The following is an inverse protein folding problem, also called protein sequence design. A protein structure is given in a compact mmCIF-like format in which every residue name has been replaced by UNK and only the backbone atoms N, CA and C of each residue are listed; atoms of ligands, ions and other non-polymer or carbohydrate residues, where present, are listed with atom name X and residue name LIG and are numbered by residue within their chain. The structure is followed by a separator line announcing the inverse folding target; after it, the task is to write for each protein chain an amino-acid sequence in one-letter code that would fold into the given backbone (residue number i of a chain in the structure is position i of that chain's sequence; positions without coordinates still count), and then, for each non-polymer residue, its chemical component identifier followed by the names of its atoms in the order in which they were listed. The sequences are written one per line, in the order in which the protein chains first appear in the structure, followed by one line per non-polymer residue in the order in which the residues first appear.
data_IF_684015942932
#
_entry.id   IF_684015942932
#
_cell.length_a   1.000
_cell.length_b   1.000
_cell.length_c   1.000
_cell.angle_alpha   90.00
_cell.angle_beta   90.00
_cell.angle_gamma   90.00
#
_symmetry.space_group_name_H-M   'P 1'
#
loop_
_entity.id
_entity.type
_entity.pdbx_description
1 polymer ?
#
# COMPACT_ATOMS: atom_id res chain seq x y z
N UNK A 1 3.70 10.43 11.83
CA UNK A 1 4.02 9.17 12.02
C UNK A 1 5.43 9.33 12.07
N UNK A 2 6.01 8.33 12.97
CA UNK A 2 7.06 8.17 13.27
C UNK A 2 8.23 7.25 12.29
N UNK A 3 9.20 7.57 11.79
CA UNK A 3 9.42 6.31 10.84
C UNK A 3 9.63 4.53 11.81
N UNK A 4 9.97 3.82 11.37
CA UNK A 4 9.51 2.78 11.72
C UNK A 4 8.55 1.98 12.36
N UNK A 5 7.60 3.03 12.92
CA UNK A 5 6.20 3.09 13.56
C UNK A 5 5.21 1.89 12.76
N UNK A 6 4.38 1.30 13.22
CA UNK A 6 3.46 0.48 12.54
C UNK A 6 2.55 1.35 12.97
N UNK A 7 1.48 2.19 12.20
CA UNK A 7 0.06 2.84 12.47
C UNK A 7 -0.42 2.36 11.75
N UNK A 8 -1.83 2.02 12.42
CA UNK A 8 -3.19 1.33 11.86
C UNK A 8 -3.98 2.42 11.76
N UNK A 9 -5.04 2.02 10.41
CA UNK A 9 -6.23 3.10 10.31
C UNK A 9 -7.50 1.89 10.46
N UNK A 10 -8.21 2.18 11.28
CA UNK A 10 -9.59 1.55 11.45
C UNK A 10 -10.47 2.17 10.31
N UNK A 11 -11.17 1.06 9.59
CA UNK A 11 -12.61 2.12 9.20
C UNK A 11 -13.63 0.54 9.19
N UNK A 12 -14.44 0.67 8.55
CA UNK A 12 -15.83 -0.12 7.99
C UNK A 12 -16.21 0.15 6.73
N UNK A 13 -17.00 -0.56 6.48
CA UNK A 13 -18.06 -0.95 5.09
C UNK A 13 -18.82 0.61 5.07
N UNK A 14 -18.65 1.13 3.71
CA UNK A 14 -18.82 2.38 3.23
C UNK A 14 -18.36 3.75 4.06
N UNK A 15 -17.15 3.53 4.56
CA UNK A 15 -16.36 4.26 4.83
C UNK A 15 -15.21 4.93 3.86
N UNK A 16 -14.90 6.48 3.63
CA UNK A 16 -14.12 6.31 2.58
C UNK A 16 -12.67 6.17 2.89
N UNK A 17 -12.39 5.06 3.67
CA UNK A 17 -10.74 4.95 3.83
C UNK A 17 -9.71 4.24 2.40
N UNK A 18 -10.12 4.13 1.12
CA UNK A 18 -9.53 4.04 0.21
C UNK A 18 -9.05 5.01 -0.63
N UNK A 19 -10.33 6.62 -0.03
CA UNK A 19 -9.92 7.76 -0.51
C UNK A 19 -8.48 8.73 0.62
N UNK A 20 -8.63 8.13 1.89
CA UNK A 20 -7.40 8.26 3.11
C UNK A 20 -6.68 7.88 2.40
N UNK A 21 -6.09 6.62 2.25
CA UNK A 21 -5.22 5.62 1.45
C UNK A 21 -5.09 6.08 0.44
N UNK A 22 -5.65 6.42 -1.02
CA UNK A 22 -4.80 7.46 -1.75
C UNK A 22 -4.34 9.12 -1.57
N UNK A 23 -4.98 9.68 -0.25
CA UNK A 23 -4.37 10.60 -0.39
C UNK A 23 -2.80 10.99 0.43
N UNK A 24 -2.83 9.46 1.35
CA UNK A 24 -1.13 9.02 1.98
C UNK A 24 -0.86 8.93 0.83
N UNK A 25 -0.91 8.03 0.50
CA UNK A 25 0.10 7.93 -1.19
C UNK A 25 0.44 8.74 -1.97
N UNK A 26 -0.14 9.77 -2.20
CA UNK A 26 -0.41 11.08 -2.84
C UNK A 26 1.14 12.14 -1.62
N UNK A 27 0.73 12.56 -0.75
CA UNK A 27 0.90 13.34 0.15
C UNK A 27 2.09 12.84 0.84
N UNK A 28 2.47 11.64 1.61
CA UNK A 28 3.71 11.14 2.36
C UNK A 28 4.83 11.35 1.84
N UNK A 29 5.68 12.05 2.21
CA UNK A 29 6.88 12.49 1.71
C UNK A 29 7.92 12.90 2.95
N UNK A 30 9.06 12.49 2.94
CA UNK A 30 10.37 12.94 3.75
C UNK A 30 10.31 13.91 4.17
N UNK A 31 10.23 15.01 5.32
CA UNK A 31 10.90 16.26 5.60
C UNK A 31 12.54 16.13 5.60
N UNK A 32 13.08 16.92 5.29
CA UNK A 32 14.52 17.30 5.27
C UNK A 32 15.48 17.18 4.24
N UNK A 33 16.84 16.84 4.21
CA UNK A 33 17.75 16.67 2.81
C UNK A 33 16.73 15.39 2.17
N UNK A 34 17.67 15.83 0.41
CA UNK A 34 17.31 14.95 -0.29
C UNK A 34 17.60 13.16 0.08
N UNK A 35 16.24 12.52 0.51
CA UNK A 35 16.02 11.26 1.21
C UNK A 35 15.27 10.48 0.46
N UNK A 36 16.04 9.45 -0.64
CA UNK A 36 15.21 8.95 -1.26
C UNK A 36 13.63 7.77 -0.74
N UNK A 37 13.21 8.07 -1.14
CA UNK A 37 11.43 7.81 -0.60
C UNK A 37 10.55 7.17 -1.72
N UNK A 38 10.31 5.75 -1.12
CA UNK A 38 9.43 4.65 -1.78
C UNK A 38 8.26 4.35 -1.11
N UNK A 39 7.34 4.00 -1.38
CA UNK A 39 5.82 3.73 -1.25
C UNK A 39 5.65 2.16 -1.83
N UNK A 40 4.76 1.42 -1.38
CA UNK A 40 4.46 -0.03 -1.03
C UNK A 40 3.69 0.30 -0.68
N UNK A 41 2.38 -0.51 -1.86
CA UNK A 41 1.13 -0.38 -1.23
C UNK A 41 0.78 -1.95 -1.77
N UNK A 42 -0.09 -2.01 -0.97
CA UNK A 42 -0.93 -3.66 -1.35
C UNK A 42 -1.87 -3.25 -0.86
N UNK A 43 -2.94 -3.98 -2.22
CA UNK A 43 -4.41 -3.79 -1.96
C UNK A 43 -4.92 -5.49 -2.19
N UNK A 44 -5.24 -6.12 -1.14
CA UNK A 44 -5.52 -7.53 -0.64
C UNK A 44 -7.32 -7.89 -0.79
N UNK A 45 -8.10 -8.69 -1.73
CA UNK A 45 -8.83 -9.21 -2.09
C UNK A 45 -10.40 -7.69 -1.84
N UNK A 46 -9.71 -6.64 -2.73
CA UNK A 46 -10.20 -5.19 -2.98
C UNK A 46 -11.36 -5.42 -4.23
N UNK A 47 -12.05 -5.22 -4.24
CA UNK A 47 -13.29 -5.05 -5.42
C UNK A 47 -12.28 -4.58 -6.89
N UNK A 48 -13.08 -4.86 -7.67
CA UNK A 48 -12.08 -4.29 -9.34
C UNK A 48 -12.34 -2.52 -9.07
N UNK A 49 -13.65 -2.28 -8.90
CA UNK A 49 -13.94 -0.89 -8.68
C UNK A 49 -12.28 0.14 -7.83
N UNK A 50 -12.47 -0.48 -6.64
CA UNK A 50 -11.71 -0.06 -5.69
C UNK A 50 -9.79 -0.21 -6.35
N UNK A 51 -9.62 -1.29 -6.85
CA UNK A 51 -8.27 -1.25 -7.51
C UNK A 51 -8.16 -0.81 -8.83
N UNK A 52 -9.14 -0.27 -9.54
CA UNK A 52 -9.06 0.22 -10.75
C UNK A 52 -8.86 2.03 -10.22
N UNK A 53 -9.51 2.75 -8.81
CA UNK A 53 -9.30 3.90 -8.50
C UNK A 53 -7.86 3.62 -7.82
N UNK A 54 -7.50 2.90 -7.18
CA UNK A 54 -5.99 3.18 -6.86
C UNK A 54 -5.10 3.38 -7.96
N UNK A 55 -5.41 2.70 -9.14
CA UNK A 55 -4.28 2.21 -9.99
C UNK A 55 -4.40 3.83 -10.73
N UNK A 56 -5.68 4.03 -11.31
CA UNK A 56 -6.20 5.72 -11.91
C UNK A 56 -5.61 6.54 -10.79
N UNK A 57 -5.42 6.77 -9.01
CA UNK A 57 -4.83 7.78 -8.62
C UNK A 57 -3.12 7.89 -8.60
N UNK A 58 -2.82 6.48 -8.72
CA UNK A 58 -1.40 5.90 -9.01
C UNK A 58 -0.71 7.13 -10.10
N UNK A 59 -1.46 6.98 -11.61
CA UNK A 59 -1.04 7.27 -12.83
C UNK A 59 -1.34 9.17 -12.79
N UNK A 60 -2.64 9.70 -12.34
CA UNK A 60 -2.73 11.02 -12.32
C UNK A 60 -1.40 11.82 -11.40
N UNK A 61 -1.53 11.68 -10.24
CA UNK A 61 -0.47 12.32 -9.23
C UNK A 61 1.29 12.09 -9.37
N UNK A 62 1.53 11.49 -10.72
CA UNK A 62 3.23 11.08 -10.73
C UNK A 62 3.57 10.28 -9.41
N UNK A 63 2.81 9.75 -8.29
CA UNK A 63 3.14 9.04 -7.32
C UNK A 63 3.46 7.51 -8.10
N UNK A 64 3.01 7.14 -8.99
CA UNK A 64 3.79 5.94 -9.80
C UNK A 64 5.14 5.76 -9.74
N UNK A 65 5.49 6.81 -9.95
CA UNK A 65 7.08 6.58 -10.25
C UNK A 65 8.01 6.23 -8.81
N UNK A 66 7.32 6.59 -7.80
CA UNK A 66 7.71 6.00 -6.45
C UNK A 66 6.85 5.31 -5.92
N UNK A 67 6.14 4.55 -6.25
CA UNK A 67 5.31 3.32 -5.83
C UNK A 67 5.38 2.10 -6.58
N UNK A 68 5.38 1.32 -5.52
CA UNK A 68 5.56 -0.41 -5.93
C UNK A 68 4.32 -0.94 -5.45
N UNK A 69 3.04 -1.16 -6.38
CA UNK A 69 1.63 -1.89 -6.13
C UNK A 69 1.65 -3.02 -6.07
N UNK A 70 1.18 -3.72 -5.22
CA UNK A 70 0.69 -5.10 -5.52
C UNK A 70 -0.54 -5.31 -5.21
N UNK A 71 -1.48 -5.72 -6.38
CA UNK A 71 -3.29 -5.63 -6.41
C UNK A 71 -3.34 -6.57 -6.60
N UNK A 72 -3.73 -7.26 -5.43
CA UNK A 72 -4.90 -8.62 -5.50
C UNK A 72 -6.47 -8.12 -5.16
N UNK A 73 -7.37 -8.82 -6.18
CA UNK A 73 -8.71 -8.44 -6.14
C UNK A 73 -8.98 -9.68 -5.29
N UNK A 74 -10.78 -9.22 -5.03
CA UNK A 74 -11.43 -10.37 -4.71
C UNK A 74 -12.04 -11.35 -5.85
N UNK A 75 -11.83 -11.50 -6.74
CA UNK A 75 -11.98 -12.37 -7.60
C UNK A 75 -10.47 -13.50 -8.17
N UNK A 76 -9.58 -12.70 -7.21
CA UNK A 76 -8.45 -13.96 -7.39
C UNK A 76 -7.77 -14.54 -6.42
N UNK A 77 -7.19 -15.60 -6.81
CA UNK A 77 -7.34 -16.80 -5.36
C UNK A 77 -7.31 -16.49 -3.80
N UNK A 78 -7.82 -17.11 -3.22
CA UNK A 78 -7.38 -17.11 -1.43
C UNK A 78 -6.01 -17.21 -1.21
N UNK A 79 -5.39 -17.91 -1.85
CA UNK A 79 -3.89 -17.99 -1.65
C UNK A 79 -3.44 -16.81 -1.69
N UNK A 80 -3.13 -15.91 -2.73
CA UNK A 80 -2.94 -14.95 -3.52
C UNK A 80 -2.68 -14.10 -2.62
N UNK A 81 -4.36 -13.74 -1.60
CA UNK A 81 -4.14 -12.84 -0.40
C UNK A 81 -3.28 -13.02 0.42
N UNK A 82 -3.09 -14.08 1.46
CA UNK A 82 -2.02 -14.35 2.31
C UNK A 82 -0.57 -13.97 1.83
N UNK A 83 -0.57 -13.96 0.48
CA UNK A 83 0.85 -14.24 -0.11
C UNK A 83 1.22 -12.56 -0.21
N UNK A 84 0.32 -11.68 -0.79
CA UNK A 84 0.39 -10.36 -1.29
C UNK A 84 1.37 -9.28 -0.26
N UNK A 85 0.47 -9.00 1.59
CA UNK A 85 1.37 -8.41 2.04
C UNK A 85 2.87 -9.26 1.97
N UNK A 86 3.49 -10.70 2.46
CA UNK A 86 4.26 -10.89 2.41
C UNK A 86 5.26 -10.77 1.29
N UNK A 87 4.99 -10.52 -0.33
CA UNK A 87 5.78 -9.99 -0.91
C UNK A 87 6.02 -8.17 -1.10
N UNK A 88 4.78 -7.12 -0.33
CA UNK A 88 4.62 -5.76 -0.42
C UNK A 88 5.83 -6.06 0.34
N UNK A 89 5.97 -6.77 1.54
CA UNK A 89 6.78 -6.53 2.75
C UNK A 89 8.32 -6.68 2.50
N UNK A 90 8.34 -8.24 1.56
CA UNK A 90 9.77 -8.23 1.07
C UNK A 90 10.51 -7.06 0.17
N UNK A 91 9.44 -6.56 -0.51
CA UNK A 91 10.08 -5.77 -1.55
C UNK A 91 10.33 -4.29 -0.58
N UNK A 92 9.55 -4.04 0.65
CA UNK A 92 9.56 -3.17 1.19
C UNK A 92 11.27 -2.94 1.93
N UNK A 93 11.59 -4.35 2.25
CA UNK A 93 12.46 -4.79 2.72
C UNK A 93 14.22 -4.44 2.33
N UNK A 94 13.62 -5.33 0.87
CA UNK A 94 14.66 -4.98 0.02
C UNK A 94 15.26 -3.58 -0.33
N UNK A 95 13.96 -2.58 -0.09
CA UNK A 95 14.18 -1.16 -0.41
C UNK A 95 14.98 -0.28 0.29
N UNK A 96 14.82 -0.60 1.49
CA UNK A 96 14.86 -0.09 2.53
C UNK A 96 16.47 -0.74 3.14
N UNK A 97 16.62 -1.97 3.56
CA UNK A 97 17.90 -2.21 3.24
C UNK A 97 19.11 -1.89 2.66
N UNK A 98 18.73 -2.70 1.39
CA UNK A 98 19.65 -2.98 0.53
C UNK A 98 19.64 -1.26 -0.22
N UNK A 99 18.78 -0.98 -0.74
CA UNK A 99 18.57 0.88 -1.52
C UNK A 99 18.77 1.47 -0.85
N UNK A 100 18.38 1.39 0.55
CA UNK A 100 18.99 2.48 1.34
C UNK A 100 17.74 3.35 1.10
N UNK A 101 16.64 3.09 0.94
CA UNK A 101 15.84 3.99 0.87
C UNK A 101 14.59 4.50 2.15
N UNK A 102 13.80 5.67 2.18
CA UNK A 102 12.66 5.26 3.15
C UNK A 102 11.72 5.19 2.87
N UNK A 103 10.96 3.79 3.20
CA UNK A 103 10.04 3.26 2.83
C UNK A 103 8.63 3.43 3.69
N UNK A 104 6.99 3.79 3.14
CA UNK A 104 6.32 3.76 3.71
C UNK A 104 5.37 2.26 2.97
N UNK A 105 5.19 1.58 3.58
CA UNK A 105 3.95 0.50 3.47
C UNK A 105 2.84 0.56 3.99
N UNK A 106 2.22 0.28 3.00
CA UNK A 106 0.75 0.33 3.06
C UNK A 106 -0.14 -0.80 2.95
N UNK A 107 -0.76 -1.64 3.64
CA UNK A 107 -1.50 -2.71 3.16
C UNK A 107 -2.97 -2.77 3.52
N UNK A 108 -4.23 -2.60 2.84
CA UNK A 108 -5.18 -2.78 2.77
C UNK A 108 -5.98 -3.44 2.54
N UNK A 109 -7.42 -4.22 2.34
CA UNK A 109 -7.85 -4.12 3.71
C UNK A 109 -7.29 -5.78 4.72
N UNK A 110 -6.95 -5.56 5.64
CA UNK A 110 -6.22 -6.46 6.45
C UNK A 110 -7.88 -7.26 6.58
N UNK A 111 -8.52 -6.62 6.83
CA UNK A 111 -10.30 -7.32 7.28
C UNK A 111 -10.05 -8.78 6.04
N UNK A 112 -10.13 -8.91 4.76
CA UNK A 112 -9.93 -9.60 3.67
C UNK A 112 -8.58 -10.21 4.05
N UNK A 113 -7.62 -9.81 4.50
CA UNK A 113 -6.62 -10.73 5.06
C UNK A 113 -6.76 -11.46 6.23
N UNK A 114 -7.17 -11.51 6.95
CA UNK A 114 -7.86 -11.92 7.63
C UNK A 114 -9.28 -13.25 7.72
N UNK A 115 -9.69 -12.87 6.66
CA UNK A 115 -11.26 -13.96 5.99
C UNK A 115 -10.18 -15.08 5.11
N UNK A 116 -8.98 -14.76 4.99
CA UNK A 116 -8.15 -15.59 3.90
C UNK A 116 -7.21 -16.17 4.86
N UNK A 117 -7.30 -16.36 5.91
CA UNK A 117 -5.96 -17.19 7.26
C UNK A 117 -7.28 -18.28 7.46
#
# INVERSE_FOLDING_TARGET
MVRGQKLPIFSGSGLPHNRIVAQIIRQAAVKGREERFAIVFAAVGVSYDDAAFFMKNLEQTGARERTVAFINTASDPVLERISTPKLALTAAEYLAWEQNMHVLVILSDMTNYCEAL
#
